data_IF_557109155656
#
_entry.id   IF_557109155656
#
_cell.length_a   1.000
_cell.length_b   1.000
_cell.length_c   1.000
_cell.angle_alpha   90.00
_cell.angle_beta   90.00
_cell.angle_gamma   90.00
#
_symmetry.space_group_name_H-M   'P 1'
#
loop_
_entity.id
_entity.type
_entity.pdbx_description
1 polymer ?
#
# COMPACT_ATOMS: atom_id res chain seq x y z
N UNK A 1 -4.58 -1.79 -14.82
CA UNK A 1 -5.72 -2.19 -15.21
C UNK A 1 -6.28 -2.72 -13.93
N UNK A 2 -7.48 -2.04 -13.73
CA UNK A 2 -8.25 -2.67 -12.64
C UNK A 2 -8.51 -4.19 -12.81
N UNK A 3 -9.01 -4.80 -12.17
CA UNK A 3 -9.70 -6.25 -11.93
C UNK A 3 -11.28 -5.93 -12.26
N UNK A 4 -11.50 -7.09 -12.99
CA UNK A 4 -13.27 -6.73 -12.85
C UNK A 4 -13.88 -6.71 -11.72
N UNK A 5 -14.55 -5.77 -11.63
CA UNK A 5 -15.67 -5.46 -10.37
C UNK A 5 -15.13 -4.51 -9.47
N UNK A 6 -14.08 -4.15 -9.71
CA UNK A 6 -13.27 -3.49 -8.53
C UNK A 6 -13.22 -2.30 -9.32
N UNK A 7 -13.40 -0.89 -8.24
CA UNK A 7 -13.06 0.33 -8.49
C UNK A 7 -11.45 0.96 -8.40
N UNK A 8 -11.14 2.11 -9.10
CA UNK A 8 -9.90 2.87 -8.77
C UNK A 8 -10.01 3.01 -7.51
N UNK A 9 -10.39 2.88 -6.50
CA UNK A 9 -10.71 3.21 -5.31
C UNK A 9 -10.00 2.09 -4.21
N UNK A 10 -10.11 1.02 -5.06
CA UNK A 10 -10.33 -0.14 -3.90
C UNK A 10 -9.38 -1.18 -4.57
N UNK A 11 -9.16 -1.38 -5.94
CA UNK A 11 -8.10 -1.87 -6.23
C UNK A 11 -6.51 -2.21 -6.11
N UNK A 12 -5.87 -2.78 -4.82
CA UNK A 12 -4.60 -3.14 -4.62
C UNK A 12 -3.13 -2.11 -5.52
N UNK A 13 -3.59 -2.73 -6.62
CA UNK A 13 -2.68 -2.97 -8.09
C UNK A 13 -2.65 -1.15 -8.17
N UNK A 14 -3.12 -0.42 -8.00
CA UNK A 14 -3.32 1.26 -8.03
C UNK A 14 -2.37 1.52 -7.01
N UNK A 15 -1.91 1.13 -5.69
CA UNK A 15 -1.04 1.46 -4.97
C UNK A 15 0.62 0.82 -4.57
N UNK A 16 1.37 2.24 -4.11
CA UNK A 16 2.64 1.72 -3.82
C UNK A 16 2.56 0.41 -2.92
N UNK A 17 3.93 -0.17 -2.59
CA UNK A 17 3.75 -1.17 -1.22
C UNK A 17 4.20 -0.62 -0.37
N UNK A 18 5.09 0.67 -0.59
CA UNK A 18 4.51 1.61 0.81
C UNK A 18 3.50 1.93 1.34
N UNK A 19 2.42 2.34 0.26
CA UNK A 19 0.94 2.30 1.09
C UNK A 19 0.21 1.88 1.39
N UNK A 20 -0.09 0.40 0.51
CA UNK A 20 -0.37 -0.98 1.13
C UNK A 20 0.49 -1.04 2.51
N UNK A 21 1.77 -1.16 2.63
CA UNK A 21 1.97 -1.76 4.11
C UNK A 21 1.66 -0.93 5.49
N UNK A 22 1.09 0.47 4.71
CA UNK A 22 1.18 1.42 5.96
C UNK A 22 -0.83 1.24 6.24
N UNK A 23 -1.27 1.04 5.41
CA UNK A 23 -2.73 0.82 5.48
C UNK A 23 -2.73 -0.30 6.46
N UNK A 24 -2.31 -1.31 6.31
CA UNK A 24 -1.87 -2.81 7.06
C UNK A 24 -1.28 -2.27 8.43
N UNK A 25 -0.13 -1.71 8.24
CA UNK A 25 0.41 -1.37 9.60
C UNK A 25 -0.50 -0.40 10.71
N UNK A 26 -1.26 0.60 10.39
CA UNK A 26 -2.39 1.17 10.80
C UNK A 26 -3.21 0.17 11.71
N UNK A 27 -4.16 -0.11 10.77
CA UNK A 27 -5.10 -1.39 11.09
C UNK A 27 -4.38 -2.33 12.12
N UNK A 28 -3.18 -2.95 11.84
CA UNK A 28 -2.73 -4.00 13.06
C UNK A 28 -2.32 -2.96 14.43
N UNK A 29 -2.21 -1.90 14.25
CA UNK A 29 -1.50 -0.75 15.57
C UNK A 29 -2.43 -0.60 16.21
N UNK A 30 -4.16 -0.63 15.66
CA UNK A 30 -4.78 -0.59 16.71
C UNK A 30 -5.98 -1.59 16.91
N UNK A 31 -5.53 -2.55 16.88
CA UNK A 31 -5.76 -4.42 17.25
C UNK A 31 -6.77 -4.67 16.38
N UNK A 32 -7.07 -4.32 14.52
CA UNK A 32 -7.75 -4.37 14.18
C UNK A 32 -7.17 -5.82 13.57
N UNK A 33 -6.80 -7.19 13.63
CA UNK A 33 -6.35 -8.18 13.37
C UNK A 33 -6.92 -9.15 12.33
N UNK A 34 -7.90 -9.57 12.40
CA UNK A 34 -8.88 -10.49 11.39
C UNK A 34 -10.09 -9.52 10.66
N UNK A 35 -10.43 -9.98 9.55
CA UNK A 35 -11.17 -9.75 8.78
C UNK A 35 -12.40 -9.02 9.56
N UNK A 36 -13.14 -9.36 10.93
CA UNK A 36 -13.89 -9.73 11.18
C UNK A 36 -14.16 -7.99 12.22
N UNK A 37 -12.75 -8.47 12.96
CA UNK A 37 -12.68 -6.87 13.58
C UNK A 37 -12.47 -5.96 12.89
N UNK A 38 -11.55 -6.09 11.44
CA UNK A 38 -11.64 -4.64 10.71
C UNK A 38 -13.28 -4.30 9.92
N UNK A 39 -14.13 -5.45 9.78
CA UNK A 39 -15.54 -5.16 9.18
C UNK A 39 -16.00 -4.63 10.32
N UNK A 40 -16.00 -4.74 11.62
CA UNK A 40 -17.04 -4.32 12.90
C UNK A 40 -16.44 -2.77 13.47
N UNK A 41 -15.29 -2.86 12.97
CA UNK A 41 -15.19 -1.27 13.55
C UNK A 41 -15.72 0.22 13.46
N UNK A 42 -15.73 0.78 14.02
CA UNK A 42 -16.10 2.15 13.62
C UNK A 42 -15.48 3.09 13.54
N UNK A 43 -13.89 2.84 13.76
CA UNK A 43 -12.85 3.96 13.46
C UNK A 43 -12.07 3.73 12.10
N UNK A 44 -12.85 3.51 10.73
CA UNK A 44 -12.20 2.79 9.17
C UNK A 44 -12.20 4.37 8.70
N UNK A 45 -13.15 5.27 9.26
CA UNK A 45 -13.46 6.20 8.72
C UNK A 45 -11.93 7.11 9.38
N UNK A 46 -11.63 7.45 10.35
CA UNK A 46 -10.68 7.99 11.42
C UNK A 46 -9.16 7.49 10.62
N UNK A 47 -8.92 6.01 10.17
CA UNK A 47 -8.12 5.27 10.24
C UNK A 47 -7.81 6.01 8.21
N UNK A 48 -8.95 5.78 7.56
CA UNK A 48 -8.62 6.44 5.69
C UNK A 48 -8.07 7.99 6.16
N UNK A 49 -8.66 8.81 6.97
CA UNK A 49 -7.94 10.19 7.05
C UNK A 49 -6.71 10.42 7.52
N UNK A 50 -6.26 9.52 8.51
CA UNK A 50 -4.87 8.85 9.18
C UNK A 50 -4.31 8.54 7.97
N UNK A 51 -4.87 8.10 7.17
CA UNK A 51 -3.58 7.13 6.27
C UNK A 51 -3.44 7.92 4.75
N UNK A 52 -4.88 8.72 4.60
CA UNK A 52 -4.45 9.66 3.35
C UNK A 52 -3.13 11.17 3.87
N UNK A 53 -3.53 11.70 5.28
CA UNK A 53 -2.23 12.34 5.74
C UNK A 53 -0.91 12.22 6.18
N UNK A 54 -0.78 11.03 6.37
CA UNK A 54 0.39 10.43 6.86
C UNK A 54 1.36 10.92 5.91
N UNK A 55 2.93 11.24 6.23
CA UNK A 55 3.59 11.83 5.13
C UNK A 55 4.17 10.65 4.51
N UNK A 56 3.99 9.32 4.45
CA UNK A 56 4.95 8.53 3.39
C UNK A 56 3.29 8.44 2.85
N UNK A 57 2.22 8.61 2.42
CA UNK A 57 1.13 8.72 1.58
C UNK A 57 1.63 10.00 0.82
N UNK A 58 1.35 11.50 1.78
CA UNK A 58 1.68 12.80 1.03
C UNK A 58 2.93 12.75 0.31
N UNK A 59 3.91 12.08 0.22
CA UNK A 59 5.39 11.75 -1.01
C UNK A 59 4.46 10.95 -1.79
N UNK A 60 3.52 9.81 -1.72
CA UNK A 60 2.83 9.02 -2.99
C UNK A 60 2.24 9.59 -3.40
N UNK A 61 0.82 11.13 -2.80
CA UNK A 61 0.60 11.40 -3.85
C UNK A 61 0.98 13.14 -4.17
N UNK A 62 2.53 13.22 -3.92
CA UNK A 62 3.21 14.56 -4.66
C UNK A 62 3.76 13.78 -5.65
N UNK A 63 3.88 12.60 -6.14
CA UNK A 63 4.18 11.85 -6.84
C UNK A 63 3.47 11.21 -7.82
N UNK A 64 1.80 11.60 -7.68
CA UNK A 64 0.72 11.01 -8.49
C UNK A 64 0.69 9.60 -8.55
N UNK A 65 1.33 9.11 -7.57
CA UNK A 65 1.67 7.33 -7.24
C UNK A 65 -0.19 6.78 -6.53
N UNK A 66 -1.30 8.01 -5.90
CA UNK A 66 -1.89 7.73 -4.89
C UNK A 66 -3.03 8.29 -5.47
N UNK A 67 -4.18 7.09 -5.68
CA UNK A 67 -5.19 7.17 -6.62
C UNK A 67 -6.34 8.59 -6.01
N UNK A 68 -6.31 9.05 -5.48
CA UNK A 68 -7.40 9.43 -4.28
C UNK A 68 -6.94 11.09 -4.20
N UNK A 69 -7.47 12.23 -4.82
CA UNK A 69 -7.23 13.56 -4.40
C UNK A 69 -7.82 14.34 -3.02
N UNK A 70 -8.65 13.44 -2.55
CA UNK A 70 -9.17 12.97 -1.17
C UNK A 70 -9.29 12.11 -0.19
N UNK A 71 -9.26 12.31 1.15
CA UNK A 71 -9.16 11.36 2.07
C UNK A 71 -10.22 9.86 1.20
N UNK A 72 -9.73 8.66 1.32
CA UNK A 72 -10.74 8.13 0.96
C UNK A 72 -11.56 7.41 2.43
N UNK A 73 -13.18 6.57 2.07
CA UNK A 73 -13.96 6.51 3.18
C UNK A 73 -13.72 5.60 3.97
N UNK A 74 -14.11 4.89 5.26
CA UNK A 74 -14.03 4.06 5.84
C UNK A 74 -14.11 2.53 5.09
N UNK A 75 -15.48 3.07 4.31
CA UNK A 75 -15.74 1.72 3.68
C UNK A 75 -14.75 1.35 2.15
N UNK A 76 -14.57 2.40 1.89
CA UNK A 76 -13.35 2.13 0.73
C UNK A 76 -12.03 1.75 1.33
N UNK A 77 -11.69 2.44 2.60
CA UNK A 77 -10.63 1.68 3.29
C UNK A 77 -11.25 -0.22 3.66
N UNK A 78 -11.95 -0.34 4.04
CA UNK A 78 -12.66 -2.01 4.04
C UNK A 78 -12.84 -2.91 3.43
N UNK A 79 -12.77 -1.94 1.91
CA UNK A 79 -13.05 -2.80 0.14
C UNK A 79 -11.73 -3.09 -0.57
N UNK A 80 -10.61 -2.05 -0.20
CA UNK A 80 -9.12 -2.39 -0.19
C UNK A 80 -8.55 -3.36 0.56
N UNK A 81 -8.74 -3.53 1.73
CA UNK A 81 -8.52 -4.42 2.78
C UNK A 81 -8.96 -6.02 2.18
N UNK A 82 -10.52 -6.13 1.96
CA UNK A 82 -10.69 -6.93 1.60
C UNK A 82 -10.14 -7.78 -0.02
N UNK A 83 -10.03 -6.81 -0.79
CA UNK A 83 -9.39 -7.02 -2.05
C UNK A 83 -7.71 -7.34 -1.44
N UNK A 84 -6.82 -6.75 -0.62
CA UNK A 84 -6.06 -7.26 -0.42
C UNK A 84 -5.67 -8.59 -0.12
N UNK A 85 -6.72 -9.22 0.93
CA UNK A 85 -6.46 -10.46 1.26
C UNK A 85 -7.17 -11.33 0.00
N UNK A 86 -7.97 -11.01 -1.13
CA UNK A 86 -7.71 -11.94 -2.15
C UNK A 86 -6.93 -11.72 -2.87
N UNK A 87 -6.00 -10.81 -3.75
CA UNK A 87 -4.97 -10.72 -4.14
C UNK A 87 -3.71 -11.44 -3.54
N UNK A 88 -3.45 -11.28 -2.92
CA UNK A 88 -2.44 -11.95 -1.98
C UNK A 88 -2.23 -13.17 -0.84
N UNK A 89 -3.22 -13.93 -1.41
CA UNK A 89 -3.41 -15.16 -0.81
C UNK A 89 -2.22 -15.92 -0.69
N UNK A 90 -1.75 -16.63 0.84
CA UNK A 90 -2.84 -16.91 1.58
C UNK A 90 -2.63 -16.06 2.53
N UNK A 91 -2.70 -14.74 2.86
CA UNK A 91 -2.61 -14.18 3.92
C UNK A 91 -4.07 -13.96 4.30
N UNK A 92 -4.18 -13.99 5.53
CA UNK A 92 -5.35 -13.43 5.93
C UNK A 92 -5.33 -13.09 7.42
N UNK A 93 -4.74 -12.19 7.74
CA UNK A 93 -4.93 -11.26 8.83
C UNK A 93 -4.01 -9.76 8.07
N UNK A 94 -4.30 -8.65 9.27
CA UNK A 94 -2.87 -7.44 8.85
C UNK A 94 -2.30 -7.57 8.80
N UNK A 95 -2.09 -8.86 10.07
CA UNK A 95 -0.08 -9.22 9.98
C UNK A 95 0.25 -9.88 9.14
N UNK A 96 -0.10 -10.93 7.92
CA UNK A 96 0.00 -11.49 7.00
C UNK A 96 0.77 -10.47 5.97
N UNK A 97 -0.53 -9.85 5.66
CA UNK A 97 -0.29 -8.29 4.89
C UNK A 97 1.00 -7.56 4.80
N UNK A 98 1.02 -6.91 6.13
CA UNK A 98 1.98 -6.96 6.10
C UNK A 98 3.69 -7.14 6.75
N UNK A 99 3.56 -8.28 6.41
CA UNK A 99 5.11 -8.90 6.66
C UNK A 99 4.56 -8.88 4.73
N UNK A 100 3.71 -9.78 4.13
CA UNK A 100 3.49 -9.67 2.87
C UNK A 100 4.40 -8.20 2.01
N UNK A 101 3.40 -7.14 2.04
CA UNK A 101 3.89 -6.21 1.36
C UNK A 101 5.47 -5.49 2.19
N UNK A 102 5.82 -5.55 3.32
CA UNK A 102 7.20 -5.42 4.39
C UNK A 102 8.19 -6.16 3.30
N UNK A 103 7.97 -7.52 2.66
CA UNK A 103 9.25 -7.58 1.91
C UNK A 103 8.85 -7.52 0.36
N UNK A 104 7.65 -7.49 0.04
CA UNK A 104 7.97 -6.62 -1.34
C UNK A 104 8.46 -5.42 -1.23
N UNK A 105 8.39 -4.42 -0.52
CA UNK A 105 9.20 -3.55 -0.47
C UNK A 105 10.16 -3.19 -0.45
N UNK A 106 10.88 -4.23 0.22
CA UNK A 106 12.32 -4.97 0.81
C UNK A 106 12.83 -4.67 -0.75
N UNK A 107 12.15 -5.72 -1.72
CA UNK A 107 12.88 -6.09 -2.86
C UNK A 107 12.38 -5.38 -4.20
N UNK A 108 11.34 -4.37 -4.01
CA UNK A 108 11.81 -3.14 -4.29
C UNK A 108 12.54 -2.22 -4.64
N UNK A 109 12.84 -1.69 -3.14
CA UNK A 109 14.40 -1.10 -3.01
C UNK A 109 15.40 -1.76 -3.50
N UNK A 110 15.90 -3.00 -3.05
CA UNK A 110 17.27 -3.34 -3.53
C UNK A 110 17.41 -3.60 -5.12
N UNK A 111 16.12 -3.89 -5.58
CA UNK A 111 15.72 -3.50 -7.08
C UNK A 111 16.38 -2.37 -8.16
N UNK A 112 15.68 -1.55 -7.23
CA UNK A 112 16.03 -0.04 -7.43
C UNK A 112 17.22 0.82 -7.11
N UNK A 113 17.76 0.22 -5.98
CA UNK A 113 19.60 0.15 -5.70
C UNK A 113 20.41 -0.38 -6.74
N UNK A 114 19.90 -1.35 -7.17
CA UNK A 114 20.71 -2.37 -8.06
C UNK A 114 20.81 -1.41 -9.51
N UNK A 115 19.81 -1.32 -9.80
CA UNK A 115 19.11 0.25 -11.21
C UNK A 115 20.24 1.08 -11.00
N UNK A 116 20.09 2.22 -9.79
CA UNK A 116 20.92 3.22 -9.78
C UNK A 116 22.26 2.83 -10.10
N UNK A 117 22.80 1.49 -9.51
CA UNK A 117 24.31 1.22 -9.71
C UNK A 117 24.62 1.23 -10.98
N UNK A 118 23.79 0.54 -11.84
CA UNK A 118 24.11 0.06 -13.38
C UNK A 118 24.18 1.19 -13.77
N UNK A 119 23.07 2.17 -13.78
CA UNK A 119 23.12 3.71 -14.12
C UNK A 119 24.01 4.39 -13.81
N UNK A 120 24.62 4.90 -12.96
CA UNK A 120 25.57 5.01 -12.55
C UNK A 120 27.11 5.05 -13.29
N UNK A 121 27.05 3.70 -13.10
CA UNK A 121 28.43 2.64 -13.56
C UNK A 121 28.43 3.55 -15.17
N UNK A 122 27.34 3.23 -15.70
CA UNK A 122 26.91 3.03 -17.62
C UNK A 122 28.06 4.65 -17.69
N UNK A 123 26.98 5.99 -17.14
CA UNK A 123 27.23 6.83 -16.85
C UNK A 123 28.49 7.19 -16.85
N UNK A 124 29.63 6.70 -16.07
CA UNK A 124 30.73 6.93 -15.70
C UNK A 124 31.99 6.28 -17.11
N UNK A 125 31.47 5.21 -17.50
CA UNK A 125 31.80 4.47 -18.46
C UNK A 125 31.50 5.00 -19.98
N UNK A 126 30.51 6.00 -19.97
CA UNK A 126 30.22 6.87 -21.23
C UNK A 126 30.98 8.50 -21.49
N UNK A 127 31.23 8.52 -20.38
CA UNK A 127 32.02 10.16 -19.85
C UNK A 127 33.71 9.52 -20.70
N UNK A 128 34.52 8.50 -20.40
CA UNK A 128 35.32 8.02 -21.31
C UNK A 128 35.72 7.54 -22.65
#
# INVERSE_FOLDING_TARGET
>A
MTKPGRSVATDPGLYTYRDLLLATQLLHTLGLITPEQVKSSDRLDELAEEWFTHKSTLLSRRQDQFPFEIAPTGQQLLKLYENMLEDYAPCATTTDLANRFYFLRVGELESRIAEYKTEFHTLLESTN
#
